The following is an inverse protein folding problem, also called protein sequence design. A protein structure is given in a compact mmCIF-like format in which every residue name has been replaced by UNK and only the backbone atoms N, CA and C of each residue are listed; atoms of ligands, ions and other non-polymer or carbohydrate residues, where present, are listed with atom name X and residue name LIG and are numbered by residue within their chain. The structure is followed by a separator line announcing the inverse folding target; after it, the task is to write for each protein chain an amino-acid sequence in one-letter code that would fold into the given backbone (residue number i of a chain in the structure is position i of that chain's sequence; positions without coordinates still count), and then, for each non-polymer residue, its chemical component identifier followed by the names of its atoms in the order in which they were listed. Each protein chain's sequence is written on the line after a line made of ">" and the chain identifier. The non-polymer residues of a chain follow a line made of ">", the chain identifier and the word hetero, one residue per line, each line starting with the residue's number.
data_IF_317296853294
#
_entry.id   IF_317296853294
#
_cell.length_a   1.000
_cell.length_b   1.000
_cell.length_c   1.000
_cell.angle_alpha   90.00
_cell.angle_beta   90.00
_cell.angle_gamma   90.00
#
_symmetry.space_group_name_H-M   'P 1'
#
loop_
_entity.id
_entity.type
_entity.pdbx_description
1 polymer ?
#
# COMPACT_ATOMS: atom_id res chain seq x y z
N UNK A 1 -9.83 3.41 -22.45
CA UNK A 1 -9.83 4.43 -21.67
C UNK A 1 -9.93 4.21 -19.43
N UNK A 2 -9.47 4.77 -18.90
CA UNK A 2 -8.91 5.57 -19.46
C UNK A 2 -9.36 6.71 -17.69
N UNK A 3 -10.12 5.90 -17.29
CA UNK A 3 -10.90 6.98 -16.12
C UNK A 3 -9.76 7.95 -15.23
N UNK A 4 -8.42 7.52 -14.81
CA UNK A 4 -7.92 7.90 -13.76
C UNK A 4 -8.05 7.71 -12.80
N UNK A 5 -6.80 8.27 -11.73
CA UNK A 5 -7.50 7.45 -9.95
C UNK A 5 -8.23 8.46 -9.48
N UNK A 6 -9.08 7.52 -8.62
CA UNK A 6 -10.23 9.22 -7.60
C UNK A 6 -9.31 9.02 -6.46
N UNK A 7 -9.76 10.21 -6.06
CA UNK A 7 -9.17 11.10 -4.64
C UNK A 7 -10.55 11.62 -3.88
N UNK A 8 -10.41 11.17 -2.61
CA UNK A 8 -10.96 11.52 -1.57
C UNK A 8 -11.07 13.44 -1.20
N UNK A 9 -12.41 14.25 -1.17
CA UNK A 9 -12.33 15.51 -1.17
C UNK A 9 -11.39 15.79 -0.12
N UNK A 10 -11.83 15.19 1.14
CA UNK A 10 -10.39 15.53 2.47
C UNK A 10 -9.45 15.27 2.31
N UNK A 11 -8.91 15.21 3.59
CA UNK A 11 -7.17 15.02 3.92
C UNK A 11 -7.42 14.41 4.94
N UNK A 12 -7.17 13.38 5.15
CA UNK A 12 -6.92 12.30 6.91
C UNK A 12 -5.63 12.19 7.32
N UNK A 13 -5.47 12.38 8.63
CA UNK A 13 -4.07 12.27 9.29
C UNK A 13 -3.98 10.52 10.01
N UNK A 14 -4.48 10.03 11.25
CA UNK A 14 -4.68 9.45 11.71
C UNK A 14 -6.07 8.81 11.29
N UNK A 15 -6.27 7.70 10.57
CA UNK A 15 -7.24 7.08 10.64
C UNK A 15 -6.80 5.24 10.50
N UNK A 16 -8.13 4.76 10.23
CA UNK A 16 -8.15 3.45 9.66
C UNK A 16 -9.24 3.30 8.79
N UNK A 17 -8.88 2.64 7.74
CA UNK A 17 -9.47 2.70 6.27
C UNK A 17 -9.82 1.18 6.52
N UNK A 18 -11.62 0.51 6.20
CA UNK A 18 -12.35 -0.17 5.97
C UNK A 18 -12.68 -0.39 4.55
N UNK A 19 -12.35 -1.29 3.31
CA UNK A 19 -12.82 -1.47 2.43
C UNK A 19 -12.80 -3.25 2.05
N UNK A 20 -13.67 -2.95 1.03
CA UNK A 20 -13.76 -4.41 0.19
C UNK A 20 -13.26 -4.38 -1.22
N UNK A 21 -12.74 -5.13 -1.44
CA UNK A 21 -12.74 -5.50 -3.22
C UNK A 21 -12.59 -6.43 -3.62
N UNK A 22 -12.71 -7.19 -5.06
CA UNK A 22 -12.85 -8.10 -6.01
C UNK A 22 -12.24 -8.04 -7.01
N UNK A 23 -11.04 -9.27 -6.95
CA UNK A 23 -10.27 -9.03 -8.57
C UNK A 23 -11.05 -10.00 -9.22
N UNK A 24 -11.01 -9.29 -10.76
CA UNK A 24 -10.92 -10.17 -11.51
C UNK A 24 -9.59 -10.84 -11.95
N UNK A 25 -9.42 -11.72 -13.07
CA UNK A 25 -8.11 -12.34 -13.34
C UNK A 25 -7.08 -11.22 -14.11
N UNK A 26 -6.04 -11.30 -13.43
CA UNK A 26 -4.66 -10.38 -13.74
C UNK A 26 -5.42 -9.00 -13.52
N UNK A 27 -6.45 -8.49 -12.23
CA UNK A 27 -6.26 -7.32 -12.18
C UNK A 27 -5.11 -6.63 -11.26
N UNK A 28 -5.11 -5.21 -11.59
CA UNK A 28 -3.52 -4.66 -11.29
C UNK A 28 -4.16 -2.71 -10.91
N UNK A 29 -4.13 -2.42 -9.60
CA UNK A 29 -4.96 -1.67 -8.66
C UNK A 29 -4.04 -1.55 -7.39
N UNK A 30 -4.19 -0.12 -6.42
CA UNK A 30 -3.62 0.03 -5.17
C UNK A 30 -4.63 1.13 -4.78
N UNK A 31 -4.27 1.15 -3.25
CA UNK A 31 -5.59 1.87 -2.62
C UNK A 31 -3.93 3.10 -1.70
N UNK A 32 -3.82 4.39 -2.45
CA UNK A 32 -3.31 5.42 -2.12
C UNK A 32 -3.87 5.97 -0.58
N UNK A 33 -2.69 5.82 0.31
CA UNK A 33 -2.34 6.60 1.23
C UNK A 33 -1.27 7.79 1.93
N UNK A 34 -1.44 8.71 2.52
CA UNK A 34 -0.44 9.94 2.78
C UNK A 34 0.12 10.45 1.82
N UNK A 35 -0.67 11.08 0.82
CA UNK A 35 -0.48 11.39 -0.50
C UNK A 35 -0.13 13.14 -0.52
N UNK A 36 0.97 13.15 -0.85
CA UNK A 36 1.40 14.98 -0.95
C UNK A 36 0.87 15.70 -1.99
N UNK A 37 1.06 14.99 -3.54
CA UNK A 37 1.16 16.26 -4.27
C UNK A 37 -0.06 14.69 -5.46
N UNK A 38 -1.25 15.29 -5.76
CA UNK A 38 -2.14 14.53 -6.59
C UNK A 38 -1.70 14.34 -7.66
N UNK A 39 -0.79 15.36 -8.63
CA UNK A 39 -0.71 15.67 -9.62
C UNK A 39 1.02 14.89 -10.19
N UNK A 40 1.39 14.54 -8.85
CA UNK A 40 2.77 13.74 -8.71
C UNK A 40 2.96 12.35 -8.01
N UNK A 41 1.24 11.74 -7.88
CA UNK A 41 0.83 10.59 -6.85
C UNK A 41 2.03 9.43 -7.05
N UNK A 42 2.69 9.25 -8.29
CA UNK A 42 3.12 8.24 -8.75
C UNK A 42 4.83 8.23 -7.32
N UNK A 43 4.90 9.43 -6.89
CA UNK A 43 6.47 9.42 -6.24
C UNK A 43 5.90 9.88 -4.59
N UNK A 44 4.81 10.32 -4.78
CA UNK A 44 4.09 11.00 -3.53
C UNK A 44 3.29 10.98 -2.91
N UNK A 45 2.88 9.50 -2.88
CA UNK A 45 1.69 8.47 -2.54
C UNK A 45 2.17 7.44 -2.19
N UNK A 46 1.82 6.98 -1.04
CA UNK A 46 2.05 5.41 -0.46
C UNK A 46 1.09 4.31 -0.68
N UNK A 47 1.33 3.43 -1.54
CA UNK A 47 0.17 2.79 -2.04
C UNK A 47 0.13 1.17 -1.65
N UNK A 48 -1.20 0.91 -0.89
CA UNK A 48 -1.00 -0.62 -0.68
C UNK A 48 -1.69 -1.03 -1.57
N UNK A 49 -1.22 -2.48 -2.27
CA UNK A 49 -1.28 -2.97 -3.39
C UNK A 49 -2.62 -3.80 -3.66
N UNK A 50 -3.18 -3.69 -4.66
CA UNK A 50 -3.98 -4.89 -5.41
C UNK A 50 -4.05 -5.67 -6.43
N UNK A 51 -3.38 -6.72 -6.23
CA UNK A 51 -2.47 -7.83 -7.31
C UNK A 51 -3.81 -9.01 -7.20
N UNK A 52 -3.63 -9.70 -8.46
CA UNK A 52 -4.16 -10.87 -8.67
C UNK A 52 -2.94 -11.52 -8.61
N UNK A 53 -2.10 -12.19 -7.02
CA UNK A 53 -1.01 -12.96 -7.20
C UNK A 53 -1.79 -13.44 -6.06
N UNK A 54 -2.96 -14.27 -6.60
CA UNK A 54 -3.22 -15.81 -5.45
C UNK A 54 -2.44 -17.34 -5.88
N UNK A 55 -2.62 -17.72 -5.05
CA UNK A 55 -1.33 -19.24 -5.07
C UNK A 55 -0.32 -18.86 -5.26
N UNK A 56 0.13 -17.73 -5.18
CA UNK A 56 1.44 -17.47 -4.82
C UNK A 56 2.39 -17.64 -3.86
N UNK A 57 3.55 -18.73 -3.45
CA UNK A 57 3.54 -19.01 -2.24
C UNK A 57 4.60 -18.40 -1.66
N UNK A 58 5.58 -17.08 -2.03
CA UNK A 58 6.08 -16.21 -0.93
C UNK A 58 5.69 -15.06 -2.01
N UNK A 59 5.03 -13.96 -1.26
CA UNK A 59 4.71 -12.88 -1.70
C UNK A 59 6.20 -11.98 -1.74
N UNK A 60 6.00 -10.65 -2.76
CA UNK A 60 7.22 -9.86 -2.58
C UNK A 60 6.63 -8.48 -2.72
N UNK A 61 7.51 -7.45 -2.97
CA UNK A 61 7.11 -5.95 -2.27
C UNK A 61 5.73 -5.72 -3.94
N UNK A 62 5.52 -6.12 -4.86
CA UNK A 62 4.41 -5.91 -5.54
C UNK A 62 3.54 -6.86 -5.78
N UNK A 63 3.24 -7.56 -4.62
CA UNK A 63 2.12 -8.57 -4.46
C UNK A 63 0.80 -7.71 -3.83
N UNK A 64 -0.36 -8.85 -3.95
CA UNK A 64 -1.43 -8.01 -2.94
C UNK A 64 -1.04 -7.36 -1.71
N UNK A 65 -1.27 -6.42 -0.90
CA UNK A 65 -1.27 -6.61 0.45
C UNK A 65 0.21 -5.59 0.43
N UNK A 66 1.46 -5.82 -0.13
CA UNK A 66 2.50 -5.06 0.04
C UNK A 66 2.49 -3.19 0.38
N UNK A 67 3.25 -2.62 0.55
CA UNK A 67 3.68 -1.38 0.71
C UNK A 67 4.43 -1.47 -0.87
N UNK A 68 3.94 -0.75 -2.22
CA UNK A 68 4.52 -1.14 -3.26
C UNK A 68 5.34 -0.66 -3.53
N UNK A 69 6.80 -1.86 -3.61
CA UNK A 69 8.16 -1.47 -3.83
C UNK A 69 8.66 -1.08 -2.67
N UNK A 70 8.36 -1.16 -1.59
CA UNK A 70 8.91 -0.79 -0.13
C UNK A 70 9.25 -2.04 0.31
N UNK A 71 8.26 -2.73 0.97
CA UNK A 71 7.12 -3.63 1.95
C UNK A 71 6.60 -4.91 1.43
N UNK A 72 7.18 -6.05 1.42
CA UNK A 72 6.62 -7.07 1.12
C UNK A 72 5.47 -7.51 2.13
N UNK A 73 4.33 -7.86 1.94
CA UNK A 73 3.43 -8.46 2.86
C UNK A 73 3.94 -9.99 3.68
N UNK A 74 4.06 -9.83 4.93
CA UNK A 74 4.49 -11.49 5.69
C UNK A 74 4.42 -12.77 5.06
N UNK A 75 2.46 -12.45 4.83
CA UNK A 75 1.60 -13.55 4.02
C UNK A 75 1.22 -13.12 2.62
N UNK A 76 0.85 -14.13 1.76
CA UNK A 76 0.21 -13.68 0.92
C UNK A 76 -1.37 -14.34 1.48
N UNK A 77 -2.40 -13.31 1.69
CA UNK A 77 -4.03 -13.78 1.70
C UNK A 77 -4.58 -13.33 0.86
N UNK A 78 -4.92 -12.96 -0.29
CA UNK A 78 -5.30 -12.50 -1.46
C UNK A 78 -6.56 -13.86 -1.67
N UNK A 79 -7.51 -13.86 -1.94
CA UNK A 79 -8.16 -14.72 -2.20
C UNK A 79 -8.39 -14.47 -3.89
N UNK A 80 -8.73 -15.80 -4.50
CA UNK A 80 -8.66 -16.20 -5.92
C UNK A 80 -10.13 -14.77 -6.40
N UNK A 81 -9.75 -14.48 -7.98
CA UNK A 81 -10.32 -13.93 -8.90
C UNK A 81 -12.04 -14.15 -8.74
N UNK A 82 -12.89 -13.43 -8.52
CA UNK A 82 -14.09 -13.42 -8.03
C UNK A 82 -14.55 -13.57 -6.73
N UNK A 83 -13.54 -13.65 -5.42
CA UNK A 83 -14.13 -13.58 -4.16
C UNK A 83 -13.98 -12.28 -3.87
N UNK A 84 -14.98 -12.18 -2.80
CA UNK A 84 -14.36 -10.83 -1.77
C UNK A 84 -13.34 -10.87 -0.82
N UNK A 85 -12.33 -9.76 -0.68
CA UNK A 85 -11.70 -9.48 -0.09
C UNK A 85 -11.79 -8.47 1.33
N UNK A 86 -11.41 -8.15 2.00
CA UNK A 86 -11.13 -7.26 3.16
C UNK A 86 -10.03 -6.66 3.54
N UNK A 87 -9.92 -5.44 3.39
CA UNK A 87 -8.77 -4.72 3.78
C UNK A 87 -9.06 -3.77 5.02
N UNK A 88 -8.19 -3.36 6.40
CA UNK A 88 -8.02 -3.10 7.29
C UNK A 88 -6.80 -2.17 7.17
N UNK A 89 -7.03 -1.18 6.85
CA UNK A 89 -5.84 -0.33 6.68
C UNK A 89 -5.23 0.86 7.56
N UNK A 90 -4.31 0.77 8.74
CA UNK A 90 -4.28 1.76 10.09
C UNK A 90 -2.70 2.73 9.12
N UNK A 91 -3.45 3.62 9.50
CA UNK A 91 -2.61 4.58 9.24
C UNK A 91 -2.69 5.47 10.64
N UNK A 92 -1.12 5.61 11.39
CA UNK A 92 -1.13 6.41 13.38
C UNK A 92 -0.03 6.81 13.10
N UNK A 93 0.50 7.91 12.98
CA UNK A 93 1.61 8.62 13.39
C UNK A 93 2.93 8.25 12.10
N UNK A 94 4.00 7.65 12.39
CA UNK A 94 4.80 6.80 11.88
C UNK A 94 4.06 5.52 11.51
N UNK A 95 3.35 4.85 12.03
CA UNK A 95 2.92 3.58 11.68
C UNK A 95 1.59 3.37 10.48
N UNK A 96 2.04 2.41 9.50
CA UNK A 96 1.09 1.62 8.64
C UNK A 96 0.89 0.13 9.05
N UNK A 97 -0.18 -0.32 9.55
CA UNK A 97 -0.50 -1.13 9.32
C UNK A 97 -1.36 -1.79 8.75
N UNK A 98 -1.74 -3.07 7.85
CA UNK A 98 -2.55 -3.81 6.74
C UNK A 98 -2.64 -4.72 7.40
N UNK A 99 -3.88 -5.41 7.62
CA UNK A 99 -4.36 -6.51 7.72
C UNK A 99 -5.57 -6.84 7.05
N UNK A 100 -5.26 -7.78 5.68
CA UNK A 100 -5.88 -8.55 4.87
C UNK A 100 -6.41 -9.69 4.79
N UNK A 101 -8.16 -10.24 5.17
CA UNK A 101 -9.16 -11.31 5.17
C UNK A 101 -8.57 -11.46 7.23
N UNK A 102 -8.53 -10.73 7.79
CA UNK A 102 -8.28 -10.69 9.15
C UNK A 102 -6.83 -11.25 9.68
N UNK A 103 -5.73 -11.12 8.55
CA UNK A 103 -4.29 -11.91 8.79
C UNK A 103 -3.78 -10.04 8.95
N UNK A 104 -2.97 -9.70 9.95
CA UNK A 104 -1.89 -8.53 9.83
C UNK A 104 -0.99 -9.23 8.81
N UNK A 105 -0.39 -8.66 7.61
CA UNK A 105 0.46 -8.27 6.98
C UNK A 105 1.31 -7.69 6.15
N UNK A 106 1.12 -6.88 7.14
CA UNK A 106 2.03 -4.97 7.55
C UNK A 106 2.27 -4.94 8.37
N UNK A 107 3.58 -4.61 9.44
CA UNK A 107 3.55 -3.20 10.17
C UNK A 107 4.61 -2.63 10.02
N UNK A 108 4.63 -1.59 9.84
CA UNK A 108 5.69 -0.58 8.88
C UNK A 108 5.80 0.23 9.77
N UNK A 109 7.37 0.72 10.20
CA UNK A 109 7.40 2.11 10.56
C UNK A 109 8.17 3.32 9.31
N UNK A 110 7.15 3.99 9.42
CA UNK A 110 8.16 4.78 8.25
C UNK A 110 9.60 5.67 7.83
N UNK A 111 9.62 5.99 10.06
CA UNK A 111 10.78 6.47 10.24
C UNK A 111 12.34 5.35 9.80
N UNK A 112 11.77 4.13 9.36
CA UNK A 112 12.23 3.50 9.18
C UNK A 112 13.11 3.53 7.76
N UNK A 113 12.21 4.07 7.12
CA UNK A 113 13.04 4.50 5.54
C UNK A 113 12.94 5.53 5.13
N UNK A 114 14.70 5.61 4.97
CA UNK A 114 15.10 7.50 5.59
C UNK A 114 15.57 7.89 4.54
N UNK A 115 16.00 7.23 3.19
CA UNK A 115 16.84 7.55 1.95
C UNK A 115 15.71 7.12 1.08
N UNK A 116 15.60 8.22 0.00
CA UNK A 116 15.01 8.12 -1.55
C UNK A 116 15.76 7.07 -1.81
N UNK A 117 14.78 6.36 -2.77
CA UNK A 117 15.76 4.86 -3.44
C UNK A 117 15.92 3.96 -2.59
N UNK A 118 15.52 3.90 -1.49
CA UNK A 118 16.49 2.70 -0.80
C UNK A 118 15.67 2.18 0.25
N UNK A 119 15.20 1.10 0.39
CA UNK A 119 14.35 0.23 1.43
C UNK A 119 15.71 -0.04 2.76
N UNK A 120 15.26 -0.29 3.83
CA UNK A 120 15.90 -0.55 5.26
C UNK A 120 16.85 -1.96 4.63
N UNK A 121 16.20 -2.47 4.15
CA UNK A 121 16.79 -4.08 4.07
C UNK A 121 18.53 -3.84 2.89
N UNK A 122 18.27 -2.51 2.27
CA UNK A 122 19.25 -1.82 1.29
C UNK A 122 18.77 -1.93 0.11
N UNK A 123 17.79 -2.81 -0.50
CA UNK A 123 17.30 -2.98 -1.74
C UNK A 123 16.82 -1.22 -2.14
N UNK A 124 17.31 -1.58 -3.78
CA UNK A 124 16.23 -0.22 -4.08
C UNK A 124 14.89 0.12 -4.12
N UNK A 125 14.31 1.05 -4.20
CA UNK A 125 13.20 1.56 -4.55
C UNK A 125 12.67 2.77 -5.67
N UNK A 126 11.52 2.88 -6.17
CA UNK A 126 11.16 3.61 -7.12
C UNK A 126 10.64 5.34 -6.74
N UNK A 127 11.20 5.54 -5.52
CA UNK A 127 10.25 6.86 -4.63
C UNK A 127 11.68 7.46 -4.71
N UNK A 128 11.04 8.90 -4.74
CA UNK A 128 12.03 10.28 -5.05
C UNK A 128 12.20 10.78 -3.61
N UNK A 129 11.21 10.36 -2.49
CA UNK A 129 10.54 10.81 -1.29
C UNK A 129 11.15 9.96 -0.27
N UNK A 130 11.67 10.10 0.76
CA UNK A 130 11.88 9.00 1.22
C UNK A 130 10.68 9.17 2.69
N UNK A 131 10.30 7.81 3.00
CA UNK A 131 8.99 7.87 3.42
C UNK A 131 8.66 7.79 4.69
N UNK A 132 10.03 8.58 5.34
CA UNK A 132 9.85 9.39 6.81
C UNK A 132 9.50 10.47 6.28
N UNK A 133 9.47 10.93 5.27
CA UNK A 133 8.94 12.74 4.90
C UNK A 133 8.06 12.79 4.73
N UNK A 134 6.88 11.73 3.66
CA UNK A 134 5.71 11.72 3.53
C UNK A 134 4.71 12.06 4.56
N UNK A 135 3.42 13.07 3.91
CA UNK A 135 2.98 13.77 4.81
C UNK A 135 1.86 12.93 6.17
N UNK A 136 2.13 13.29 7.37
CA UNK A 136 1.17 13.04 8.00
C UNK A 136 -0.11 13.43 8.81
N UNK A 137 -0.21 14.65 8.00
CA UNK A 137 -1.52 15.48 7.98
C UNK A 137 -2.34 15.62 9.80
N UNK A 138 -1.96 16.19 10.18
CA UNK A 138 -2.37 16.63 12.01
C UNK A 138 -4.01 16.84 11.75
#
# INVERSE_FOLDING_TARGET
>A
GGGGDIWTKEKYGDFVLELEFKLAEGTNSGVFLRTGSIEEWLHTAIEVQVLDSYGKGKAGKHDCGAIFDCLAPSKNMVKRPGEWNHYTITCKASKIGVVLNGEQIIDMDLDLWTKAHKNPDGTPNKFNTAYRDMPRYI
#
